data_IF_778730224854
#
_entry.id   IF_778730224854
#
_cell.length_a   1.000
_cell.length_b   1.000
_cell.length_c   1.000
_cell.angle_alpha   90.00
_cell.angle_beta   90.00
_cell.angle_gamma   90.00
#
_symmetry.space_group_name_H-M   'P 1'
#
loop_
_entity.id
_entity.type
_entity.pdbx_description
1 polymer ?
#
# COMPACT_ATOMS: atom_id res chain seq x y z
N UNK A 1 -1.84 12.14 -4.22
CA UNK A 1 -0.67 11.43 -4.55
C UNK A 1 -0.62 10.95 -2.87
N UNK A 2 0.03 9.16 -2.57
CA UNK A 2 0.20 8.67 -1.39
C UNK A 2 0.90 7.74 -1.55
N UNK A 3 2.52 7.46 -0.81
CA UNK A 3 3.25 6.83 -0.41
C UNK A 3 3.11 6.24 0.57
N UNK A 4 3.69 5.04 0.70
CA UNK A 4 3.97 4.01 1.57
C UNK A 4 5.54 3.57 1.83
N UNK A 5 5.65 3.77 3.31
CA UNK A 5 6.98 2.73 3.40
C UNK A 5 7.10 1.50 3.84
N UNK A 6 7.95 0.58 3.55
CA UNK A 6 7.89 -1.12 3.78
C UNK A 6 9.05 -1.58 4.19
N UNK A 7 8.71 -2.78 4.03
CA UNK A 7 10.48 -3.16 3.75
C UNK A 7 10.33 -4.13 2.80
N UNK A 8 11.79 -4.63 2.64
CA UNK A 8 12.21 -5.13 1.20
C UNK A 8 11.37 -6.20 0.84
N UNK A 9 10.85 -7.13 1.25
CA UNK A 9 9.85 -8.31 1.15
C UNK A 9 8.71 -7.91 0.59
N UNK A 10 8.23 -6.95 -0.53
CA UNK A 10 6.91 -6.26 -0.63
C UNK A 10 6.25 -6.79 -1.79
N UNK A 11 6.86 -8.00 -2.25
CA UNK A 11 6.35 -8.37 -3.93
C UNK A 11 4.63 -9.00 -3.39
N UNK A 12 4.51 -10.00 -2.03
CA UNK A 12 3.38 -10.77 -1.61
C UNK A 12 2.55 -9.42 -1.11
N UNK A 13 3.43 -8.72 -0.49
CA UNK A 13 1.59 -7.40 -0.06
C UNK A 13 1.01 -6.37 -1.47
N UNK A 14 2.00 -6.18 -2.34
CA UNK A 14 1.67 -5.31 -3.47
C UNK A 14 0.52 -6.55 -4.03
N UNK A 15 0.66 -7.80 -4.56
CA UNK A 15 -0.35 -8.22 -4.88
C UNK A 15 -1.25 -9.00 -4.13
N UNK A 16 -1.83 -8.86 -3.02
CA UNK A 16 -2.54 -8.95 -2.19
C UNK A 16 -3.30 -7.55 -1.66
N UNK A 17 -2.57 -6.47 -1.93
CA UNK A 17 -3.00 -4.89 -1.71
C UNK A 17 -4.21 -4.70 -3.27
N UNK A 18 -3.42 -4.95 -4.83
CA UNK A 18 -3.65 -4.64 -5.79
C UNK A 18 -5.45 -4.34 -6.06
N UNK A 19 -6.04 -4.83 -5.42
CA UNK A 19 -7.44 -5.04 -4.92
C UNK A 19 -8.11 -3.89 -3.76
N UNK A 20 -7.47 -3.62 -2.87
CA UNK A 20 -7.63 -2.81 -1.80
C UNK A 20 -7.69 -1.20 -2.34
N UNK A 21 -6.28 -1.62 -2.82
CA UNK A 21 -5.80 0.40 -3.29
C UNK A 21 -6.79 0.22 -4.69
N UNK A 22 -7.55 0.06 -5.49
CA UNK A 22 -8.27 -0.10 -6.55
C UNK A 22 -10.00 0.52 -5.79
N UNK A 23 -10.09 -0.70 -4.67
CA UNK A 23 -11.62 0.01 -4.04
C UNK A 23 -11.63 1.22 -3.39
N UNK A 24 -10.09 1.45 -2.87
CA UNK A 24 -9.56 2.87 -2.17
C UNK A 24 -9.92 4.03 -2.96
N UNK A 25 -9.72 3.81 -4.44
CA UNK A 25 -9.60 4.75 -5.39
C UNK A 25 -8.43 5.04 -5.76
N UNK A 26 -7.08 4.60 -5.42
CA UNK A 26 -5.86 4.66 -6.24
C UNK A 26 -5.54 3.21 -6.95
N UNK A 27 -4.39 3.66 -7.72
CA UNK A 27 -3.61 2.93 -8.39
C UNK A 27 -2.46 2.56 -8.23
N UNK A 28 -1.75 1.39 -8.12
CA UNK A 28 -0.52 1.35 -8.14
C UNK A 28 0.36 2.03 -8.98
N UNK A 29 1.64 2.68 -8.94
CA UNK A 29 1.95 4.05 -9.64
C UNK A 29 3.89 2.89 -9.76
N UNK A 30 4.54 3.08 -8.95
CA UNK A 30 5.75 2.29 -8.74
C UNK A 30 5.82 1.77 -7.49
N UNK A 31 7.07 0.94 -7.37
CA UNK A 31 7.73 0.41 -6.45
C UNK A 31 9.15 0.59 -6.05
N UNK A 32 9.50 1.73 -5.63
CA UNK A 32 10.89 2.35 -4.98
C UNK A 32 11.80 1.28 -4.14
N UNK A 33 12.38 0.20 -4.52
CA UNK A 33 13.08 -0.82 -3.96
C UNK A 33 14.71 -0.05 -3.57
N UNK A 34 15.01 -0.20 -2.02
CA UNK A 34 16.44 0.20 -1.73
C UNK A 34 17.22 -0.48 -0.44
N UNK A 35 18.45 -0.13 -0.41
CA UNK A 35 18.92 -1.01 0.76
C UNK A 35 18.94 0.53 1.57
N UNK A 36 18.97 -0.01 2.90
CA UNK A 36 19.26 1.07 4.21
C UNK A 36 20.92 1.21 4.09
N UNK A 37 21.63 2.80 3.96
CA UNK A 37 22.67 2.43 3.94
C UNK A 37 23.44 2.59 5.27
N UNK A 38 24.82 1.70 4.68
CA UNK A 38 25.58 0.87 5.76
C UNK A 38 24.24 -0.21 6.67
N UNK A 39 23.92 -1.14 5.63
CA UNK A 39 23.00 -1.86 6.16
C UNK A 39 22.67 -3.04 4.80
N UNK A 40 22.32 -4.27 5.23
CA UNK A 40 21.32 -5.26 3.97
C UNK A 40 20.40 -5.04 4.55
N UNK A 41 19.54 -3.87 5.42
CA UNK A 41 18.42 -3.96 5.24
C UNK A 41 17.59 -3.05 3.79
N UNK A 42 16.92 -4.78 3.02
CA UNK A 42 16.08 -3.69 2.15
C UNK A 42 14.94 -2.79 2.61
N UNK A 43 14.70 -1.71 2.11
CA UNK A 43 13.61 -0.66 1.90
C UNK A 43 12.45 -0.81 0.77
N UNK A 44 11.17 -0.27 0.81
CA UNK A 44 10.53 -0.22 -0.53
C UNK A 44 9.56 1.30 -0.03
N UNK A 45 9.25 2.15 -1.27
CA UNK A 45 8.32 3.46 -0.88
C UNK A 45 7.82 2.53 -2.02
N UNK A 46 6.32 2.69 -1.87
CA UNK A 46 5.11 1.69 -2.51
C UNK A 46 4.64 3.38 -3.47
N UNK A 47 4.23 3.88 -4.24
CA UNK A 47 3.47 5.37 -4.87
C UNK A 47 2.52 4.70 -5.53
N UNK A 48 1.13 5.48 -4.49
CA UNK A 48 0.45 5.07 -4.99
C UNK A 48 -0.37 6.70 -5.63
N UNK A 49 -1.04 6.56 -6.94
CA UNK A 49 -1.84 7.71 -7.25
C UNK A 49 -2.85 7.36 -7.34
N UNK A 50 -3.87 8.61 -6.80
CA UNK A 50 -5.48 8.60 -6.20
C UNK A 50 -6.08 9.03 -7.47
N UNK A 51 -6.65 8.12 -8.20
CA UNK A 51 -7.59 8.62 -9.64
C UNK A 51 -8.69 8.73 -9.54
N UNK A 52 -9.36 8.83 -8.25
CA UNK A 52 -10.92 9.06 -8.13
C UNK A 52 -10.84 9.04 -6.38
N UNK A 53 -12.09 9.62 -6.24
CA UNK A 53 -12.16 9.85 -4.56
C UNK A 53 -12.73 8.24 -3.90
N UNK A 54 -12.32 8.48 -2.35
CA UNK A 54 -12.59 6.75 -2.01
C UNK A 54 -13.91 7.29 -1.73
N UNK A 55 -14.69 6.06 -1.94
CA UNK A 55 -16.03 6.23 -1.28
C UNK A 55 -16.36 6.22 -0.02
N UNK A 56 -18.13 7.15 0.47
CA UNK A 56 -18.43 7.06 1.54
C UNK A 56 -18.14 6.14 2.62
N UNK A 57 -18.05 4.74 2.13
CA UNK A 57 -17.80 3.67 2.71
C UNK A 57 -16.58 2.97 3.71
N UNK A 58 -15.84 4.10 3.46
CA UNK A 58 -14.21 4.08 4.00
C UNK A 58 -14.12 5.46 4.65
N UNK A 59 -13.63 5.31 6.08
CA UNK A 59 -12.60 3.90 6.26
C UNK A 59 -13.88 3.46 7.53
N UNK A 60 -13.79 1.53 7.40
CA UNK A 60 -14.52 1.02 7.79
C UNK A 60 -14.61 0.96 9.29
N UNK A 61 -15.12 0.84 10.39
CA UNK A 61 -15.47 1.03 11.52
C UNK A 61 -13.96 0.78 12.38
N UNK A 62 -13.34 1.72 13.39
CA UNK A 62 -11.99 1.01 13.71
C UNK A 62 -12.13 -0.22 14.12
N UNK A 63 -11.03 -0.87 14.16
CA UNK A 63 -10.43 -2.40 14.22
C UNK A 63 -10.86 -3.20 13.23
N UNK A 64 -12.04 -2.97 11.95
CA UNK A 64 -12.32 -3.81 10.88
C UNK A 64 -11.08 -3.80 10.04
N UNK A 65 -10.28 -2.87 9.49
CA UNK A 65 -9.40 -2.97 8.70
C UNK A 65 -8.55 -3.79 9.13
N UNK A 66 -8.08 -4.00 10.32
CA UNK A 66 -7.21 -5.00 11.12
C UNK A 66 -7.71 -6.25 10.71
N UNK A 67 -9.02 -6.30 11.60
CA UNK A 67 -9.90 -7.91 11.71
C UNK A 67 -9.85 -8.80 10.34
N UNK A 68 -10.60 -7.63 9.15
CA UNK A 68 -11.00 -7.94 8.15
C UNK A 68 -10.35 -7.17 6.96
N UNK A 69 -8.89 -7.39 6.39
CA UNK A 69 -8.40 -6.44 5.55
C UNK A 69 -9.43 -6.48 4.33
N UNK A 70 -9.11 -5.32 3.57
CA UNK A 70 -9.29 -5.74 2.10
C UNK A 70 -8.23 -6.21 1.41
N UNK A 71 -8.64 -7.19 0.97
CA UNK A 71 -7.71 -7.67 -0.46
C UNK A 71 -8.05 -7.04 -1.65
#
# INVERSE_FOLDING_TARGET
MFISYKSGNIDKEISESEKAVQILGGELEDIYKFQLPGTDIGRSFVKINKIKSTGKKFPRKAGLPSKEPLK
#
